data_IF_279486733370
#
_entry.id   IF_279486733370
#
_cell.length_a   1.000
_cell.length_b   1.000
_cell.length_c   1.000
_cell.angle_alpha   90.00
_cell.angle_beta   90.00
_cell.angle_gamma   90.00
#
_symmetry.space_group_name_H-M   'P 1'
#
loop_
_entity.id
_entity.type
_entity.pdbx_description
1 polymer ?
#
# COMPACT_ATOMS: atom_id res chain seq x y z
N UNK A 1 4.61 -11.31 -1.67
CA UNK A 1 3.30 -11.51 -0.79
C UNK A 1 2.33 -13.01 -1.53
N UNK A 2 2.02 -14.09 -0.66
CA UNK A 2 1.41 -14.88 -0.97
C UNK A 2 -0.01 -15.07 -0.87
N UNK A 3 -0.70 -15.38 -2.00
CA UNK A 3 -2.35 -15.60 -1.79
C UNK A 3 -2.61 -16.87 -2.13
N UNK A 4 -3.49 -17.13 -1.03
CA UNK A 4 -4.05 -18.44 -0.67
C UNK A 4 -5.78 -18.31 -0.45
N UNK A 5 -6.24 -19.32 -1.10
CA UNK A 5 -7.75 -19.36 -1.70
C UNK A 5 -8.40 -20.34 -0.27
N UNK A 6 -9.04 -19.63 -0.11
CA UNK A 6 -10.17 -20.58 1.30
C UNK A 6 -10.21 -19.26 2.24
N UNK A 7 -10.86 -19.76 3.69
CA UNK A 7 -11.17 -19.03 4.87
C UNK A 7 -9.79 -18.94 5.54
N UNK A 8 -8.78 -18.31 5.78
CA UNK A 8 -8.00 -18.22 6.78
C UNK A 8 -7.70 -16.44 7.31
N UNK A 9 -6.60 -16.53 8.79
CA UNK A 9 -6.28 -15.07 9.14
C UNK A 9 -5.20 -14.41 7.74
N UNK A 10 -5.50 -13.48 7.58
CA UNK A 10 -4.61 -12.57 6.75
C UNK A 10 -2.81 -12.15 7.54
N UNK A 11 -2.03 -12.59 7.13
CA UNK A 11 -1.24 -12.36 8.39
C UNK A 11 0.24 -10.93 7.72
N UNK A 12 0.95 -10.53 8.24
CA UNK A 12 1.94 -9.18 8.21
C UNK A 12 2.99 -9.49 8.83
N UNK A 13 4.41 -10.01 8.43
CA UNK A 13 5.53 -10.24 9.19
C UNK A 13 5.12 -11.15 10.60
N UNK A 14 4.51 -12.09 9.94
CA UNK A 14 4.22 -13.12 11.19
C UNK A 14 3.24 -12.94 12.16
N UNK A 15 2.74 -11.42 11.97
CA UNK A 15 1.82 -10.97 12.77
C UNK A 15 0.52 -10.90 12.17
N UNK A 16 -0.65 -11.10 12.99
CA UNK A 16 -2.07 -10.81 12.49
C UNK A 16 -2.38 -8.85 12.10
N UNK A 17 -2.76 -8.94 11.02
CA UNK A 17 -3.17 -7.61 9.76
C UNK A 17 -3.66 -6.46 10.88
N UNK A 18 -4.27 -7.38 11.90
CA UNK A 18 -5.37 -6.05 12.53
C UNK A 18 -4.18 -5.79 13.75
N UNK A 19 -3.69 -6.39 14.12
CA UNK A 19 -1.98 -6.29 15.27
C UNK A 19 -1.36 -5.16 14.67
N UNK A 20 -0.62 -5.51 13.02
CA UNK A 20 0.17 -4.78 12.77
C UNK A 20 -0.19 -3.16 12.22
N UNK A 21 -1.12 -2.84 11.55
CA UNK A 21 -2.16 -2.12 11.03
C UNK A 21 -3.32 -1.28 11.86
N UNK A 22 -3.55 -1.13 13.29
CA UNK A 22 -4.09 -0.51 13.86
C UNK A 22 -5.03 0.04 13.39
N UNK A 23 -6.11 0.52 13.36
CA UNK A 23 -7.27 1.55 12.94
C UNK A 23 -8.23 1.46 11.66
N UNK A 24 -9.72 2.05 11.73
CA UNK A 24 -10.15 1.56 10.56
C UNK A 24 -10.34 2.19 9.19
N UNK A 25 -9.47 3.43 9.23
CA UNK A 25 -8.72 3.72 7.76
C UNK A 25 -7.63 2.57 7.35
N UNK A 26 -6.86 1.94 8.09
CA UNK A 26 -6.27 1.09 7.61
C UNK A 26 -6.40 -0.36 6.75
N UNK A 27 -7.79 -0.64 7.63
CA UNK A 27 -8.61 -2.09 7.11
C UNK A 27 -8.85 -1.15 6.04
N UNK A 28 -9.35 -0.32 6.15
CA UNK A 28 -10.36 -0.02 4.77
C UNK A 28 -9.25 -0.30 3.66
N UNK A 29 -8.03 0.43 3.55
CA UNK A 29 -7.29 0.43 2.37
C UNK A 29 -6.62 -0.60 1.95
N UNK A 30 -6.08 -1.66 3.43
CA UNK A 30 -5.83 -3.17 2.68
C UNK A 30 -6.96 -4.09 2.39
N UNK A 31 -8.31 -3.81 2.76
CA UNK A 31 -8.86 -4.64 2.18
C UNK A 31 -9.76 -4.18 0.66
N UNK A 32 -9.48 -2.92 0.50
CA UNK A 32 -10.11 -2.57 -0.89
C UNK A 32 -9.73 -3.17 -1.67
N UNK A 33 -8.73 -3.77 -2.32
CA UNK A 33 -8.20 -4.71 -3.49
C UNK A 33 -9.39 -6.25 -3.59
N UNK A 34 -9.66 -6.16 -2.54
CA UNK A 34 -10.61 -7.41 -1.94
C UNK A 34 -12.13 -7.29 -2.33
N UNK A 35 -12.47 -5.83 -1.63
CA UNK A 35 -13.89 -5.43 -1.84
C UNK A 35 -14.10 -4.99 -3.73
N UNK A 36 -13.16 -4.46 -4.22
CA UNK A 36 -13.57 -4.21 -5.55
C UNK A 36 -14.11 -5.57 -6.22
N UNK A 37 -13.37 -6.52 -5.78
CA UNK A 37 -13.49 -7.56 -6.59
C UNK A 37 -14.82 -8.74 -6.04
N UNK A 38 -14.81 -8.33 -4.78
CA UNK A 38 -16.12 -9.15 -4.39
C UNK A 38 -15.67 -10.39 -3.48
N UNK A 39 -14.69 -10.55 -3.52
CA UNK A 39 -13.60 -11.37 -2.81
C UNK A 39 -12.96 -12.02 -1.42
N UNK A 40 -13.69 -11.06 -0.35
CA UNK A 40 -13.40 -10.89 0.70
C UNK A 40 -13.36 -11.91 1.57
N UNK A 41 -14.30 -12.92 1.18
CA UNK A 41 -14.42 -14.22 2.26
C UNK A 41 -13.71 -15.43 1.17
N UNK A 42 -12.93 -15.03 0.01
CA UNK A 42 -12.41 -16.25 -0.58
C UNK A 42 -10.84 -16.52 -0.37
N UNK A 43 -10.01 -14.98 -0.16
CA UNK A 43 -8.92 -14.89 -0.40
C UNK A 43 -8.22 -14.58 1.06
N UNK A 44 -7.17 -15.46 1.57
CA UNK A 44 -6.71 -15.11 2.46
C UNK A 44 -4.69 -14.82 2.17
N UNK A 45 -3.87 -13.89 2.63
CA UNK A 45 -3.03 -13.74 2.43
C UNK A 45 -1.93 -13.71 3.43
N UNK A 46 -0.37 -13.67 3.04
CA UNK A 46 0.63 -13.77 4.08
C UNK A 46 1.62 -12.84 3.14
N UNK A 47 2.31 -11.72 3.91
CA UNK A 47 2.91 -10.70 3.32
C UNK A 47 4.57 -10.55 4.27
N UNK A 48 5.63 -10.63 3.92
CA UNK A 48 6.69 -9.83 4.20
C UNK A 48 6.94 -8.62 3.92
N UNK A 49 6.70 -7.30 4.76
CA UNK A 49 7.20 -5.93 4.56
C UNK A 49 8.40 -5.65 5.67
N UNK A 50 9.55 -5.19 4.64
CA UNK A 50 11.26 -4.74 5.26
C UNK A 50 11.01 -3.13 4.92
N UNK A 51 11.57 -2.05 5.69
CA UNK A 51 11.81 -0.41 5.31
C UNK A 51 10.28 -0.05 5.44
N UNK A 52 10.65 1.18 5.09
CA UNK A 52 9.69 2.43 5.37
C UNK A 52 8.69 2.64 6.19
N UNK A 53 7.86 3.42 6.49
CA UNK A 53 6.63 3.94 7.33
C UNK A 53 5.44 3.05 7.36
N UNK A 54 4.56 2.74 8.32
CA UNK A 54 3.39 2.31 8.52
C UNK A 54 2.22 2.35 7.35
N UNK A 55 2.24 3.70 6.72
CA UNK A 55 1.39 3.95 6.02
C UNK A 55 1.84 3.44 4.36
N UNK A 56 3.48 3.60 4.41
CA UNK A 56 3.92 3.23 2.97
C UNK A 56 4.08 1.46 3.15
N UNK A 57 3.82 1.02 3.88
CA UNK A 57 3.71 -0.42 4.25
C UNK A 57 2.31 -1.02 3.83
N UNK A 58 1.55 -0.50 4.26
CA UNK A 58 0.29 -0.58 3.85
C UNK A 58 -0.03 -0.83 2.25
N UNK A 59 0.02 0.55 1.74
CA UNK A 59 -0.30 0.98 0.60
C UNK A 59 0.68 -0.11 -0.49
N UNK A 60 1.78 -0.60 -0.13
CA UNK A 60 2.94 -1.63 -0.74
C UNK A 60 2.04 -3.13 -0.19
N UNK A 61 1.42 -3.19 0.64
CA UNK A 61 0.60 -4.24 0.82
C UNK A 61 -0.47 -4.79 0.09
N UNK A 62 -1.29 -3.52 -0.48
CA UNK A 62 -2.51 -3.47 -0.97
C UNK A 62 -2.10 -3.35 -2.33
N UNK A 63 -1.29 -2.87 -2.93
CA UNK A 63 -0.71 -3.19 -4.17
C UNK A 63 -0.06 -4.17 -4.39
N UNK A 64 0.47 -5.16 -3.38
CA UNK A 64 1.27 -6.06 -3.70
C UNK A 64 -0.23 -7.40 -4.13
N UNK A 65 -0.98 -7.44 -3.02
CA UNK A 65 -2.81 -8.15 -2.66
C UNK A 65 -3.15 -7.84 -4.31
N UNK A 66 -3.19 -6.29 -5.17
CA UNK A 66 -3.87 -6.41 -6.48
C UNK A 66 -3.12 -7.15 -7.67
N UNK A 67 -1.48 -6.85 -7.65
CA UNK A 67 -1.41 -8.08 -8.90
C UNK A 67 -1.37 -9.18 -8.28
N UNK A 68 -1.37 -9.88 -7.18
CA UNK A 68 -1.45 -11.16 -6.82
C UNK A 68 -2.87 -11.94 -7.12
N UNK A 69 -4.11 -11.23 -7.10
CA UNK A 69 -5.50 -11.37 -7.87
C UNK A 69 -5.19 -11.27 -9.22
N UNK A 70 -4.57 -10.52 -9.66
CA UNK A 70 -4.28 -10.59 -11.16
C UNK A 70 -3.89 -11.98 -11.75
N UNK A 71 -2.63 -11.73 -11.24
CA UNK A 71 -2.21 -13.22 -11.33
C UNK A 71 -2.92 -14.49 -10.92
N UNK A 72 -3.66 -14.50 -9.97
CA UNK A 72 -4.72 -15.48 -10.12
C UNK A 72 -6.10 -15.48 -11.14
N UNK A 73 -6.46 -14.38 -11.24
CA UNK A 73 -7.51 -14.40 -12.76
C UNK A 73 -7.18 -12.85 -12.93
N UNK A 74 -7.22 -13.18 -14.55
CA UNK A 74 -6.74 -12.21 -15.34
C UNK A 74 -8.16 -11.15 -15.44
N UNK A 75 -9.44 -11.64 -15.06
CA UNK A 75 -10.40 -11.08 -15.30
C UNK A 75 -10.18 -9.95 -14.15
N UNK A 76 -9.71 -10.19 -13.18
CA UNK A 76 -9.37 -9.05 -12.54
C UNK A 76 -8.94 -7.87 -13.03
N UNK A 77 -8.18 -7.90 -13.47
CA UNK A 77 -7.36 -6.58 -13.78
C UNK A 77 -8.27 -5.05 -13.89
N UNK A 78 -9.19 -5.40 -15.17
CA UNK A 78 -10.48 -4.71 -15.22
C UNK A 78 -10.58 -3.65 -13.97
N UNK A 79 -11.66 -4.41 -13.10
CA UNK A 79 -11.98 -3.36 -12.01
C UNK A 79 -10.80 -2.45 -11.16
N UNK A 80 -9.74 -3.70 -11.43
CA UNK A 80 -8.60 -3.35 -10.25
C UNK A 80 -8.11 -2.18 -11.00
N UNK A 81 -7.92 -2.26 -12.02
CA UNK A 81 -7.32 -0.76 -12.94
C UNK A 81 -8.14 0.46 -12.73
N UNK A 82 -9.27 0.07 -13.08
CA UNK A 82 -10.14 1.67 -12.95
C UNK A 82 -10.14 1.82 -11.50
N UNK A 83 -10.36 1.32 -10.55
CA UNK A 83 -10.14 1.40 -9.16
C UNK A 83 -8.92 1.98 -8.40
N UNK A 84 -7.70 2.44 -9.70
CA UNK A 84 -6.43 2.54 -9.73
C UNK A 84 -5.02 1.52 -8.73
N UNK A 85 -5.92 0.76 -8.25
CA UNK A 85 -5.22 -0.20 -7.42
C UNK A 85 -3.66 -0.73 -8.19
N UNK A 86 -3.68 -0.80 -9.45
CA UNK A 86 -2.36 -1.40 -10.54
C UNK A 86 -1.62 -0.56 -10.34
N UNK A 87 -1.61 1.16 -10.39
CA UNK A 87 -0.83 1.67 -10.46
C UNK A 87 0.04 1.85 -9.60
N UNK A 88 1.29 2.19 -9.56
CA UNK A 88 2.51 1.92 -8.49
C UNK A 88 2.75 3.57 -8.04
N UNK A 89 2.56 3.98 -6.86
CA UNK A 89 2.35 5.39 -6.62
C UNK A 89 4.03 5.79 -6.42
N UNK A 90 4.34 6.59 -7.53
CA UNK A 90 5.46 7.35 -7.98
C UNK A 90 6.28 8.62 -6.49
N UNK A 91 5.36 8.76 -5.58
CA UNK A 91 6.39 9.63 -5.14
C UNK A 91 6.92 9.30 -3.64
N UNK A 92 8.20 9.94 -4.20
CA UNK A 92 9.68 9.71 -3.37
C UNK A 92 10.36 10.74 -3.15
N UNK A 93 10.49 11.21 -1.97
CA UNK A 93 11.27 11.96 -0.76
C UNK A 93 11.85 12.69 -1.59
N UNK A 94 11.70 13.96 -2.05
CA UNK A 94 12.77 14.88 -2.59
C UNK A 94 13.93 14.77 -1.92
N UNK A 95 15.64 15.05 -2.11
CA UNK A 95 16.31 15.10 -1.18
C UNK A 95 16.74 16.92 -0.76
N UNK A 96 16.98 16.84 0.23
CA UNK A 96 17.70 18.29 0.25
C UNK A 96 18.72 19.08 -0.56
N UNK A 97 18.55 19.86 -1.48
CA UNK A 97 19.69 20.72 -2.61
C UNK A 97 20.24 21.72 -1.47
N UNK A 98 21.60 21.99 -2.53
CA UNK A 98 22.15 22.75 -1.54
C UNK A 98 21.33 24.47 -1.58
N UNK A 99 21.79 24.80 -0.93
CA UNK A 99 20.91 26.17 -1.02
C UNK A 99 19.82 26.76 -0.46
N UNK A 100 18.74 25.58 -0.17
CA UNK A 100 17.82 25.40 0.61
C UNK A 100 18.15 25.47 2.11
N UNK A 101 16.79 26.56 2.68
CA UNK A 101 16.30 26.76 4.49
C UNK A 101 16.03 25.62 4.56
N UNK A 102 16.56 24.25 4.70
CA UNK A 102 16.53 22.74 5.84
C UNK A 102 15.86 22.20 4.87
N UNK A 103 15.14 22.19 3.61
CA UNK A 103 14.34 21.24 3.06
C UNK A 103 14.19 21.25 1.66
N UNK A 104 13.48 20.10 1.07
CA UNK A 104 13.83 19.77 -0.46
C UNK A 104 13.54 20.97 -1.29
N UNK A 105 12.26 22.17 -0.80
CA UNK A 105 12.21 23.15 -1.62
C UNK A 105 12.03 24.70 -0.79
N UNK A 106 12.43 24.28 0.13
CA UNK A 106 12.19 26.02 0.97
C UNK A 106 13.63 26.64 1.21
N UNK A 107 12.98 27.84 0.68
CA UNK A 107 13.89 28.82 0.42
C UNK A 107 13.87 29.51 2.08
N UNK A 108 15.39 29.92 1.95
CA UNK A 108 15.64 31.17 3.26
C UNK A 108 15.08 32.23 3.10
N UNK A 109 14.49 32.52 4.15
CA UNK A 109 14.04 34.58 3.88
C UNK A 109 14.98 35.24 3.54
N UNK A 110 14.94 36.27 2.45
CA UNK A 110 16.17 37.03 2.37
C UNK A 110 15.28 38.71 3.03
N UNK A 111 15.86 38.80 3.42
CA UNK A 111 15.53 40.64 4.44
C UNK A 111 15.34 41.82 3.32
N UNK A 112 14.78 42.28 2.78
CA UNK A 112 14.74 43.18 1.59
C UNK A 112 15.02 44.52 2.59
N UNK A 113 16.59 44.94 2.05
CA UNK A 113 16.93 46.47 2.14
C UNK A 113 16.34 47.70 1.18
#
# INVERSE_FOLDING_TARGET
MRLYKGKGVSTVNDQPIDKYFPGAIFKDIWSRPLKVVDATEKYYFSVKVIGGGKKGQLEASAHGLAKALVIDKADFRKPLKDAGLLTRDSRIRERRKVGTGGKARRKKQSPKR
#
